data_IF_366092701789
#
_entry.id   IF_366092701789
#
_cell.length_a   1.000
_cell.length_b   1.000
_cell.length_c   1.000
_cell.angle_alpha   90.00
_cell.angle_beta   90.00
_cell.angle_gamma   90.00
#
_symmetry.space_group_name_H-M   'P 1'
#
loop_
_entity.id
_entity.type
_entity.pdbx_description
1 polymer ?
#
# COMPACT_ATOMS: atom_id res chain seq x y z
N UNK A 1 -15.56 -17.29 94.53
CA UNK A 1 -15.54 -16.49 93.27
C UNK A 1 -16.62 -15.27 93.26
N UNK A 2 -16.65 -14.20 93.19
CA UNK A 2 -17.56 -13.14 92.30
C UNK A 2 -18.33 -13.53 91.51
N UNK A 3 -19.26 -13.11 91.35
CA UNK A 3 -19.72 -13.03 89.43
C UNK A 3 -18.90 -12.40 88.84
N UNK A 4 -18.59 -11.17 89.42
CA UNK A 4 -17.60 -10.21 88.23
C UNK A 4 -16.32 -10.79 87.88
N UNK A 5 -16.05 -11.75 88.75
CA UNK A 5 -14.54 -12.72 88.43
C UNK A 5 -14.68 -13.75 87.82
N UNK A 6 -15.89 -14.39 87.66
CA UNK A 6 -16.75 -15.14 86.53
C UNK A 6 -16.43 -15.14 85.16
N UNK A 7 -16.96 -13.81 84.95
CA UNK A 7 -17.58 -12.88 83.79
C UNK A 7 -15.76 -12.36 83.06
N UNK A 8 -14.93 -12.00 84.18
CA UNK A 8 -13.87 -11.12 83.82
C UNK A 8 -12.90 -12.62 83.01
N UNK A 9 -13.18 -13.91 83.65
CA UNK A 9 -11.96 -15.16 83.48
C UNK A 9 -12.74 -15.12 82.02
N UNK A 10 -14.14 -15.62 81.66
CA UNK A 10 -14.94 -15.83 80.46
C UNK A 10 -14.72 -15.01 79.39
N UNK A 11 -14.55 -13.52 79.69
CA UNK A 11 -13.86 -12.81 78.55
C UNK A 11 -12.94 -12.48 78.12
N UNK A 12 -11.42 -13.49 79.04
CA UNK A 12 -10.21 -13.65 78.78
C UNK A 12 -10.57 -14.95 78.32
N UNK A 13 -10.83 -15.74 78.44
CA UNK A 13 -11.05 -16.96 77.70
C UNK A 13 -11.53 -17.04 76.28
N UNK A 14 -12.32 -16.35 75.80
CA UNK A 14 -13.07 -15.74 74.49
C UNK A 14 -12.24 -14.63 73.76
N UNK A 15 -11.17 -13.61 74.66
CA UNK A 15 -10.80 -13.05 73.55
C UNK A 15 -8.98 -14.33 72.88
N UNK A 16 -9.10 -14.70 74.40
CA UNK A 16 -7.73 -15.84 73.59
C UNK A 16 -8.24 -16.75 72.40
N UNK A 17 -9.36 -17.43 72.37
CA UNK A 17 -10.11 -18.17 71.19
C UNK A 17 -10.41 -17.09 70.37
N UNK A 18 -10.34 -16.28 70.19
CA UNK A 18 -10.73 -15.07 69.27
C UNK A 18 -9.22 -14.72 68.47
N UNK A 19 -8.55 -14.79 69.36
CA UNK A 19 -6.85 -14.63 68.93
C UNK A 19 -6.45 -15.97 68.15
N UNK A 20 -6.94 -16.93 68.58
CA UNK A 20 -6.44 -18.11 67.73
C UNK A 20 -7.43 -18.47 66.68
N UNK A 21 -8.43 -18.34 66.27
CA UNK A 21 -9.18 -18.07 65.09
C UNK A 21 -8.65 -17.06 64.47
N UNK A 22 -8.73 -15.91 64.60
CA UNK A 22 -7.54 -14.55 63.75
C UNK A 22 -6.54 -15.11 62.93
N UNK A 23 -5.81 -16.10 63.85
CA UNK A 23 -4.28 -16.50 63.73
C UNK A 23 -4.36 -17.51 62.78
N UNK A 24 -5.52 -18.28 62.71
CA UNK A 24 -5.91 -19.56 61.76
C UNK A 24 -6.37 -19.08 60.19
N UNK A 25 -6.97 -18.21 60.17
CA UNK A 25 -8.00 -17.69 59.49
C UNK A 25 -6.71 -16.99 58.62
N UNK A 26 -5.79 -16.21 59.35
CA UNK A 26 -4.23 -15.44 58.39
C UNK A 26 -3.76 -16.47 57.50
N UNK A 27 -3.25 -17.41 58.62
CA UNK A 27 -2.69 -18.95 58.22
C UNK A 27 -3.16 -19.14 57.11
N UNK A 28 -4.54 -19.64 56.69
CA UNK A 28 -5.49 -20.14 55.56
C UNK A 28 -5.34 -18.90 54.79
N UNK A 29 -5.61 -17.65 54.89
CA UNK A 29 -5.47 -16.68 53.64
C UNK A 29 -3.60 -16.85 53.10
N UNK A 30 -3.07 -16.78 53.84
CA UNK A 30 -1.44 -16.66 53.44
C UNK A 30 -1.45 -17.93 52.97
N UNK A 31 -1.64 -19.12 52.63
CA UNK A 31 -1.73 -20.34 52.39
C UNK A 31 -2.57 -20.35 50.78
N UNK A 32 -3.74 -19.57 50.65
CA UNK A 32 -3.94 -19.45 49.34
C UNK A 32 -3.60 -18.42 48.45
N UNK A 33 -3.10 -17.11 49.03
CA UNK A 33 -2.54 -16.34 48.53
C UNK A 33 -1.47 -17.07 47.54
N UNK A 34 -0.51 -18.37 48.50
CA UNK A 34 0.82 -18.56 48.21
C UNK A 34 0.33 -19.81 46.75
N UNK A 35 -0.94 -20.76 47.19
CA UNK A 35 -1.54 -21.29 45.92
C UNK A 35 -1.88 -20.64 44.65
N UNK A 36 -2.52 -19.12 44.79
CA UNK A 36 -2.79 -18.25 43.60
C UNK A 36 -1.52 -18.06 43.23
N UNK A 37 -0.65 -17.72 43.83
CA UNK A 37 0.19 -17.03 43.43
C UNK A 37 1.55 -18.26 42.34
N UNK A 38 1.32 -19.55 42.67
CA UNK A 38 1.89 -20.74 41.97
C UNK A 38 1.50 -20.73 40.98
N UNK A 39 -0.20 -20.79 40.58
CA UNK A 39 -1.02 -20.97 39.34
C UNK A 39 -0.39 -19.28 38.76
N UNK A 40 -0.68 -18.77 39.02
CA UNK A 40 -0.35 -17.59 37.85
C UNK A 40 1.07 -17.45 37.40
N UNK A 41 1.97 -18.31 38.52
CA UNK A 41 3.58 -18.69 37.83
C UNK A 41 3.24 -19.53 36.76
N UNK A 42 2.61 -20.57 36.79
CA UNK A 42 2.32 -21.58 36.06
C UNK A 42 1.69 -21.16 35.02
N UNK A 43 0.76 -20.28 34.53
CA UNK A 43 0.11 -19.51 33.52
C UNK A 43 1.13 -18.74 33.04
N UNK A 44 1.83 -18.23 33.45
CA UNK A 44 2.82 -17.31 32.82
C UNK A 44 3.84 -17.97 32.04
N UNK A 45 4.23 -19.13 32.30
CA UNK A 45 5.02 -19.86 31.81
C UNK A 45 4.31 -20.60 30.63
N UNK A 46 3.21 -21.30 30.71
CA UNK A 46 2.63 -21.57 29.72
C UNK A 46 2.05 -20.82 28.57
N UNK A 47 2.02 -19.36 28.70
CA UNK A 47 1.82 -18.45 28.04
C UNK A 47 2.85 -18.48 27.38
N UNK A 48 3.93 -17.59 28.24
CA UNK A 48 5.18 -17.60 26.99
C UNK A 48 5.99 -18.84 26.25
N UNK A 49 5.86 -20.31 26.61
CA UNK A 49 5.98 -21.34 25.78
C UNK A 49 4.69 -21.31 24.43
N UNK A 50 3.50 -21.03 24.42
CA UNK A 50 2.52 -20.53 23.60
C UNK A 50 2.70 -19.72 22.93
N UNK A 51 3.56 -18.35 23.42
CA UNK A 51 3.81 -17.51 22.51
C UNK A 51 5.05 -17.59 21.51
N UNK A 52 6.05 -18.22 22.19
CA UNK A 52 7.25 -19.05 21.35
C UNK A 52 6.90 -19.96 20.57
N UNK A 53 5.80 -20.71 20.69
CA UNK A 53 5.27 -21.40 19.76
C UNK A 53 4.74 -20.62 18.25
N UNK A 54 3.69 -19.81 18.49
CA UNK A 54 3.18 -18.37 17.82
C UNK A 54 4.32 -18.23 16.77
N UNK A 55 5.40 -17.57 17.48
CA UNK A 55 6.51 -17.05 16.67
C UNK A 55 7.41 -17.90 15.86
N UNK A 56 7.51 -19.24 16.41
CA UNK A 56 7.86 -20.55 15.37
C UNK A 56 7.17 -20.63 14.60
N UNK A 57 5.78 -20.88 14.52
CA UNK A 57 4.91 -20.63 13.37
C UNK A 57 4.47 -19.58 12.38
N UNK A 58 4.55 -18.46 13.00
CA UNK A 58 4.26 -17.11 12.10
C UNK A 58 5.87 -16.88 11.56
N UNK A 59 7.03 -16.84 11.76
CA UNK A 59 8.35 -17.73 11.02
C UNK A 59 8.15 -18.60 9.88
N UNK A 60 8.23 -19.86 10.49
CA UNK A 60 7.66 -20.84 8.95
C UNK A 60 7.10 -20.62 7.89
N UNK A 61 5.45 -19.62 8.73
CA UNK A 61 4.30 -19.05 7.53
C UNK A 61 5.06 -17.92 6.63
N UNK A 62 5.78 -17.29 7.35
CA UNK A 62 6.28 -16.14 6.52
C UNK A 62 7.00 -17.04 5.52
N UNK A 63 8.10 -17.92 5.45
CA UNK A 63 8.68 -18.61 4.69
C UNK A 63 8.53 -19.37 3.53
N UNK A 64 6.87 -19.84 4.15
CA UNK A 64 5.89 -20.53 3.10
C UNK A 64 5.44 -19.38 2.26
N UNK A 65 4.92 -18.53 2.84
CA UNK A 65 4.45 -17.34 2.00
C UNK A 65 5.51 -16.81 0.85
N UNK A 66 6.68 -16.94 1.01
CA UNK A 66 7.55 -16.65 0.50
C UNK A 66 7.76 -17.87 -1.15
N UNK A 67 7.41 -18.84 -0.60
CA UNK A 67 7.81 -20.05 -1.46
C UNK A 67 6.33 -20.43 -2.61
N UNK A 68 5.33 -20.16 -1.74
CA UNK A 68 3.89 -21.00 -2.63
C UNK A 68 2.72 -20.09 -3.36
N UNK A 69 2.42 -18.87 -2.68
CA UNK A 69 1.88 -18.01 -3.37
C UNK A 69 2.43 -17.61 -4.96
N UNK A 70 3.45 -16.77 -5.04
CA UNK A 70 3.94 -15.94 -5.74
C UNK A 70 4.31 -16.75 -7.43
N UNK A 71 4.28 -18.02 -6.91
CA UNK A 71 4.93 -18.91 -8.56
C UNK A 71 3.81 -18.93 -9.00
N UNK A 72 2.54 -19.69 -8.03
CA UNK A 72 0.95 -19.90 -9.06
C UNK A 72 0.31 -17.88 -9.65
N UNK A 73 0.45 -17.20 -8.80
CA UNK A 73 0.15 -16.28 -9.32
C UNK A 73 0.78 -15.36 -10.48
N UNK A 74 2.28 -15.56 -10.50
CA UNK A 74 3.17 -15.48 -11.32
C UNK A 74 2.90 -16.05 -12.57
N UNK A 75 2.84 -17.53 -12.60
CA UNK A 75 2.54 -18.40 -13.43
C UNK A 75 0.96 -18.19 -14.32
N UNK A 76 -0.03 -17.54 -13.34
CA UNK A 76 -1.06 -17.27 -14.09
C UNK A 76 -1.33 -15.88 -14.64
N UNK A 77 -0.49 -15.04 -14.06
CA UNK A 77 -0.17 -13.52 -14.63
C UNK A 77 0.54 -13.73 -15.84
N UNK A 78 2.17 -14.62 -16.06
CA UNK A 78 2.45 -14.60 -17.52
C UNK A 78 1.69 -15.11 -18.33
N UNK A 79 0.86 -16.31 -17.95
CA UNK A 79 -0.02 -17.19 -18.92
C UNK A 79 -1.11 -16.41 -19.62
N UNK A 80 -1.55 -15.52 -18.77
CA UNK A 80 -2.46 -14.56 -18.96
C UNK A 80 -2.05 -13.17 -19.66
N UNK A 81 -0.74 -12.67 -19.55
CA UNK A 81 0.08 -11.86 -20.09
C UNK A 81 0.68 -12.54 -21.74
N UNK A 82 0.88 -13.87 -21.77
CA UNK A 82 1.26 -14.59 -22.92
C UNK A 82 -0.21 -14.50 -23.87
N UNK A 83 -1.31 -15.08 -23.57
CA UNK A 83 -2.55 -15.10 -24.33
C UNK A 83 -2.83 -13.18 -24.88
N UNK A 84 -2.32 -12.45 -24.04
CA UNK A 84 -2.94 -10.81 -24.50
C UNK A 84 -1.61 -10.56 -25.30
N UNK A 85 -0.79 -11.06 -25.34
CA UNK A 85 0.56 -10.73 -26.36
C UNK A 85 0.05 -11.41 -27.70
N UNK A 86 -0.44 -12.95 -27.29
CA UNK A 86 -0.79 -13.50 -28.38
C UNK A 86 -2.01 -12.69 -29.71
N UNK A 87 -3.05 -12.53 -29.12
CA UNK A 87 -4.52 -11.87 -29.46
C UNK A 87 -4.09 -10.55 -29.47
N UNK A 88 -3.10 -9.36 -29.21
CA UNK A 88 -2.37 -8.07 -29.57
C UNK A 88 -1.60 -8.34 -31.07
N UNK A 89 -0.61 -9.57 -30.93
CA UNK A 89 -0.51 -10.16 -32.18
C UNK A 89 -1.04 -10.15 -33.29
N UNK A 90 -1.98 -11.44 -33.14
CA UNK A 90 -3.24 -11.61 -34.25
C UNK A 90 -3.88 -10.54 -34.62
N UNK A 91 -4.24 -9.60 -34.02
CA UNK A 91 -4.99 -8.48 -33.81
C UNK A 91 -3.83 -7.20 -34.69
N UNK A 92 -2.78 -7.23 -34.66
CA UNK A 92 -2.06 -6.42 -35.07
C UNK A 92 -1.79 -6.83 -36.45
N UNK A 93 -1.66 -8.07 -36.59
CA UNK A 93 -1.15 -8.69 -37.70
C UNK A 93 -2.85 -8.79 -38.56
N UNK A 94 -3.69 -8.77 -38.35
CA UNK A 94 -4.78 -8.46 -38.91
C UNK A 94 -4.97 -7.19 -39.45
N UNK A 95 -5.04 -6.32 -38.44
CA UNK A 95 -4.43 -4.94 -38.80
C UNK A 95 -4.08 -4.62 -40.07
N UNK A 96 -2.50 -5.35 -39.81
CA UNK A 96 -1.59 -4.84 -40.98
C UNK A 96 -2.26 -5.26 -41.82
N UNK A 97 -2.94 -6.37 -42.65
CA UNK A 97 -3.41 -7.54 -43.82
C UNK A 97 -4.40 -6.54 -44.07
N UNK A 98 -5.48 -5.66 -43.33
CA UNK A 98 -6.65 -5.10 -43.52
C UNK A 98 -5.91 -3.61 -43.94
N UNK A 99 -4.90 -3.23 -43.53
CA UNK A 99 -4.26 -1.59 -44.18
C UNK A 99 -3.72 -2.18 -45.04
N UNK A 100 -2.68 -2.97 -45.41
CA UNK A 100 -2.22 -3.40 -47.15
C UNK A 100 -3.58 -3.73 -47.99
N UNK A 101 -4.90 -4.15 -47.74
CA UNK A 101 -5.37 -4.53 -48.52
C UNK A 101 -6.18 -3.13 -48.63
N UNK A 102 -6.33 -2.08 -48.25
CA UNK A 102 -6.73 -1.36 -48.15
C UNK A 102 -6.28 0.23 -48.39
N UNK A 103 -4.74 0.20 -49.05
CA UNK A 103 -3.77 0.63 -49.59
C UNK A 103 -3.50 2.00 -48.53
N UNK A 104 -3.75 1.68 -47.37
CA UNK A 104 -3.58 2.81 -46.34
C UNK A 104 -2.50 3.67 -46.05
N UNK A 105 -2.03 4.55 -46.85
CA UNK A 105 -0.78 5.43 -46.09
C UNK A 105 -1.12 5.53 -44.71
N UNK A 106 0.38 5.27 -44.43
CA UNK A 106 0.34 5.76 -43.08
C UNK A 106 -0.42 6.95 -42.08
N UNK A 107 -0.89 5.90 -41.37
CA UNK A 107 -2.02 7.20 -40.53
C UNK A 107 -0.87 7.91 -39.88
N UNK A 108 -0.89 9.11 -40.19
CA UNK A 108 0.26 10.49 -39.73
C UNK A 108 0.29 9.74 -38.16
N UNK A 109 1.42 9.91 -37.09
CA UNK A 109 1.55 8.96 -36.14
C UNK A 109 1.20 10.49 -35.21
N UNK A 110 0.16 10.12 -34.54
CA UNK A 110 -0.85 11.09 -33.56
C UNK A 110 0.38 11.79 -32.90
N UNK A 111 0.38 13.16 -32.17
CA UNK A 111 1.34 13.87 -31.39
C UNK A 111 0.63 13.25 -30.00
N UNK A 112 1.86 13.11 -29.28
CA UNK A 112 1.92 13.04 -27.88
C UNK A 112 0.69 13.80 -27.46
N UNK A 113 0.22 15.05 -28.23
CA UNK A 113 -0.63 16.24 -27.25
C UNK A 113 -2.00 15.09 -27.79
N UNK A 114 -2.24 14.50 -28.99
CA UNK A 114 -3.35 14.61 -29.74
C UNK A 114 -3.67 13.19 -28.60
N UNK A 115 -2.62 12.07 -27.97
CA UNK A 115 -3.17 11.66 -27.30
C UNK A 115 -3.52 12.04 -25.94
N UNK A 116 -2.90 13.03 -25.37
CA UNK A 116 -3.19 13.12 -23.66
C UNK A 116 -4.78 14.06 -24.00
N UNK A 117 -5.04 14.82 -25.34
CA UNK A 117 -6.20 15.27 -25.28
C UNK A 117 -7.11 14.69 -25.51
N UNK A 118 -7.04 13.25 -26.44
CA UNK A 118 -7.43 11.93 -26.44
C UNK A 118 -7.77 11.45 -24.97
N UNK A 119 -7.40 11.53 -23.92
CA UNK A 119 -7.08 10.70 -22.93
C UNK A 119 -8.06 11.69 -22.03
N UNK A 120 -8.17 12.96 -22.42
CA UNK A 120 -8.80 14.21 -21.65
C UNK A 120 -10.34 13.90 -22.01
N UNK A 121 -10.77 14.01 -23.14
CA UNK A 121 -11.91 13.64 -23.41
C UNK A 121 -12.66 12.30 -23.57
N UNK A 122 -12.02 11.71 -22.79
CA UNK A 122 -12.06 10.30 -22.79
C UNK A 122 -12.78 10.63 -20.91
N UNK A 123 -11.97 11.00 -20.16
CA UNK A 123 -12.47 11.89 -18.97
C UNK A 123 -13.63 12.56 -18.95
N UNK A 124 -13.61 13.51 -19.38
CA UNK A 124 -14.31 14.79 -19.47
C UNK A 124 -15.99 14.34 -20.08
N UNK A 125 -16.08 13.05 -20.39
CA UNK A 125 -17.32 12.78 -21.52
C UNK A 125 -18.48 11.71 -20.04
N UNK A 126 -17.97 12.18 -18.56
CA UNK A 126 -19.01 12.03 -17.47
C UNK A 126 -19.40 10.93 -17.41
N UNK A 127 -19.03 10.25 -16.27
CA UNK A 127 -19.43 8.56 -15.54
C UNK A 127 -19.53 8.66 -14.33
N UNK A 128 -20.47 7.73 -13.71
CA UNK A 128 -21.83 7.56 -12.84
C UNK A 128 -19.95 7.25 -11.11
N UNK A 129 -20.04 7.81 -10.86
CA UNK A 129 -19.44 8.02 -9.59
C UNK A 129 -19.66 7.17 -8.55
N UNK A 130 -18.54 5.85 -8.55
CA UNK A 130 -18.70 5.29 -7.46
C UNK A 130 -17.95 5.53 -6.14
N UNK A 131 -18.28 5.52 -5.11
CA UNK A 131 -17.93 6.08 -3.58
C UNK A 131 -16.72 5.14 -3.39
N UNK A 132 -15.26 4.99 -3.75
CA UNK A 132 -14.57 4.03 -3.08
C UNK A 132 -13.35 5.52 -2.62
N UNK A 133 -12.23 5.15 -1.72
CA UNK A 133 -11.47 5.61 -1.30
C UNK A 133 -10.03 5.46 -2.15
N UNK A 134 -9.69 6.42 -2.96
CA UNK A 134 -8.38 6.58 -4.37
C UNK A 134 -6.93 6.59 -3.01
N UNK A 135 -6.33 5.10 -2.63
CA UNK A 135 -4.84 4.84 -2.67
C UNK A 135 -4.66 4.73 -3.99
N UNK A 136 -2.96 5.33 -4.06
CA UNK A 136 -2.32 5.37 -5.05
C UNK A 136 -0.63 5.26 -4.28
N UNK A 137 0.00 3.78 -5.00
CA UNK A 137 1.51 3.04 -4.45
C UNK A 137 1.80 3.66 -5.43
N UNK A 138 3.48 4.07 -5.27
CA UNK A 138 4.65 4.01 -6.13
C UNK A 138 5.55 3.16 -5.36
N UNK A 139 5.62 2.35 -5.70
CA UNK A 139 7.12 0.87 -5.56
C UNK A 139 6.36 0.35 -4.13
N UNK A 140 5.99 -0.61 -4.24
CA UNK A 140 5.90 -2.03 -3.03
C UNK A 140 7.00 -2.55 -2.76
N UNK A 141 7.98 -2.79 -3.16
CA UNK A 141 9.48 -3.41 -2.59
C UNK A 141 10.23 -2.87 -2.15
N UNK A 142 10.56 -3.57 -0.72
CA UNK A 142 11.69 -2.92 0.34
C UNK A 142 12.84 -3.87 -0.24
N UNK A 143 13.18 -4.47 -0.95
CA UNK A 143 14.50 -5.78 -1.67
C UNK A 143 14.67 -4.75 -2.89
N UNK A 144 14.40 -3.52 -3.51
CA UNK A 144 14.70 -3.28 -4.78
C UNK A 144 16.36 -3.11 -5.32
N UNK A 145 17.01 -3.79 -5.43
CA UNK A 145 18.34 -3.83 -6.13
C UNK A 145 18.24 -2.75 -6.80
N UNK A 146 19.81 -2.64 -7.16
CA UNK A 146 19.85 -1.08 -8.50
C UNK A 146 19.59 -1.49 -9.60
N UNK A 147 19.65 -2.75 -9.99
CA UNK A 147 18.93 -2.85 -11.49
C UNK A 147 17.68 -3.27 -11.54
N UNK A 148 16.99 -3.14 -10.56
CA UNK A 148 15.24 -3.17 -10.30
C UNK A 148 14.69 -1.84 -10.45
N UNK A 149 15.26 -1.10 -9.85
CA UNK A 149 15.10 0.51 -9.56
C UNK A 149 14.07 1.00 -10.94
N UNK A 150 12.90 1.52 -10.58
CA UNK A 150 12.51 2.15 -11.80
C UNK A 150 12.69 3.47 -11.64
N UNK A 151 12.94 4.30 -13.05
CA UNK A 151 12.47 5.68 -13.41
C UNK A 151 11.60 6.68 -12.80
N UNK A 152 11.72 7.73 -12.62
CA UNK A 152 10.96 8.47 -11.79
C UNK A 152 9.47 8.86 -12.56
N UNK A 153 9.90 8.63 -13.87
CA UNK A 153 8.93 8.50 -15.32
C UNK A 153 7.73 7.74 -15.05
N UNK A 154 8.61 6.07 -14.99
CA UNK A 154 7.71 4.53 -15.10
C UNK A 154 7.10 4.88 -13.45
N UNK A 155 7.12 5.29 -12.46
CA UNK A 155 6.55 5.79 -11.35
C UNK A 155 5.24 6.79 -11.55
N UNK A 156 5.31 8.56 -11.97
CA UNK A 156 4.31 9.23 -12.76
C UNK A 156 3.67 8.09 -13.94
N UNK A 157 4.02 6.97 -14.80
CA UNK A 157 3.22 6.27 -15.54
C UNK A 157 2.03 5.51 -14.55
N UNK A 158 2.86 4.57 -13.66
CA UNK A 158 2.17 3.99 -12.45
C UNK A 158 0.91 4.84 -11.64
N UNK A 159 1.23 6.13 -11.36
CA UNK A 159 0.34 6.93 -10.86
C UNK A 159 -0.75 6.57 -11.73
N UNK A 160 -0.77 7.63 -13.32
CA UNK A 160 -1.31 7.91 -13.92
C UNK A 160 -2.48 6.50 -14.18
N UNK A 161 -1.95 5.16 -14.30
CA UNK A 161 -2.49 4.00 -14.90
C UNK A 161 -3.48 3.75 -13.60
N UNK A 162 -3.06 4.02 -12.72
CA UNK A 162 -3.60 3.60 -11.09
C UNK A 162 -4.96 4.58 -10.98
N UNK A 163 -5.11 5.87 -11.03
CA UNK A 163 -5.92 6.53 -10.73
C UNK A 163 -7.01 6.49 -12.36
N UNK A 164 -6.60 5.91 -13.75
CA UNK A 164 -7.45 5.63 -14.23
C UNK A 164 -8.19 4.32 -14.22
N UNK A 165 -7.77 3.03 -13.25
CA UNK A 165 -8.20 1.99 -12.61
C UNK A 165 -9.20 2.40 -11.62
N UNK A 166 -8.92 3.43 -10.77
CA UNK A 166 -10.02 4.09 -9.63
C UNK A 166 -11.57 4.87 -10.42
N UNK A 167 -10.94 5.31 -11.97
CA UNK A 167 -12.59 5.59 -12.39
C UNK A 167 -13.72 4.50 -12.57
N UNK A 168 -14.77 4.73 -12.16
CA UNK A 168 -15.73 4.07 -12.98
C UNK A 168 -15.82 3.50 -14.12
N UNK A 169 -16.49 2.30 -14.27
CA UNK A 169 -16.71 1.38 -15.31
C UNK A 169 -16.77 1.82 -16.59
N UNK A 170 -17.22 3.11 -17.23
CA UNK A 170 -16.85 3.67 -18.42
C UNK A 170 -15.68 3.62 -19.42
N UNK A 171 -14.48 3.26 -18.31
CA UNK A 171 -13.39 3.60 -19.01
C UNK A 171 -12.54 1.78 -18.91
N UNK A 172 -13.34 0.80 -18.91
CA UNK A 172 -12.84 0.12 -19.37
C UNK A 172 -11.98 -0.62 -21.07
N UNK A 173 -12.95 0.29 -21.63
CA UNK A 173 -12.47 0.07 -23.28
C UNK A 173 -11.29 1.35 -23.43
N UNK A 174 -11.48 2.46 -22.64
CA UNK A 174 -10.30 3.18 -22.50
C UNK A 174 -9.22 3.02 -22.03
N UNK A 175 -9.48 2.31 -21.15
CA UNK A 175 -7.92 2.04 -20.20
C UNK A 175 -6.45 0.62 -21.18
N UNK A 176 -7.19 0.29 -21.84
CA UNK A 176 -6.18 -0.09 -23.21
C UNK A 176 -5.56 0.78 -23.81
N UNK A 177 -6.59 1.59 -24.17
CA UNK A 177 -6.14 2.96 -24.91
C UNK A 177 -5.25 3.94 -24.14
N UNK A 178 -5.36 4.14 -22.66
CA UNK A 178 -4.70 4.56 -21.87
C UNK A 178 -3.29 3.60 -21.21
N UNK A 179 -3.48 2.69 -21.48
CA UNK A 179 -2.25 1.58 -21.53
C UNK A 179 -1.47 1.17 -22.57
N UNK A 180 -2.03 1.70 -23.92
CA UNK A 180 -1.51 1.67 -25.30
C UNK A 180 -0.53 2.81 -25.19
N UNK A 181 -1.25 3.85 -25.03
CA UNK A 181 -0.60 5.80 -25.00
C UNK A 181 0.39 5.18 -23.77
N UNK A 182 0.11 5.17 -22.98
CA UNK A 182 1.42 5.35 -21.69
C UNK A 182 2.20 4.58 -22.22
N UNK A 183 2.15 3.28 -23.10
CA UNK A 183 3.50 2.03 -23.34
C UNK A 183 3.82 2.70 -25.06
N UNK A 184 3.07 3.86 -25.71
CA UNK A 184 3.66 3.88 -26.71
C UNK A 184 5.46 4.61 -26.82
N UNK A 185 5.81 3.90 -27.60
CA UNK A 185 7.75 4.29 -27.57
C UNK A 185 8.07 5.97 -27.41
N UNK A 186 6.81 6.18 -27.85
CA UNK A 186 7.17 8.01 -28.28
C UNK A 186 7.31 8.81 -26.90
N UNK A 187 7.05 8.47 -25.36
CA UNK A 187 7.49 8.58 -24.44
C UNK A 187 8.69 8.25 -23.72
N UNK A 188 9.58 7.50 -24.84
CA UNK A 188 10.96 7.19 -24.82
C UNK A 188 11.83 7.86 -25.71
N UNK A 189 11.40 8.48 -27.06
CA UNK A 189 12.01 8.52 -27.60
C UNK A 189 11.95 10.97 -27.83
N UNK A 190 11.09 11.25 -26.62
CA UNK A 190 11.40 12.68 -26.21
C UNK A 190 12.32 13.13 -25.49
N UNK A 191 12.53 14.36 -25.00
CA UNK A 191 13.34 14.79 -24.23
C UNK A 191 12.75 14.47 -22.96
N UNK A 192 13.85 13.67 -21.75
CA UNK A 192 13.18 12.99 -20.67
C UNK A 192 12.48 13.98 -20.03
N UNK A 193 12.63 15.38 -19.96
CA UNK A 193 11.83 16.25 -19.26
C UNK A 193 10.43 16.33 -19.61
N UNK A 194 10.54 17.01 -21.01
CA UNK A 194 8.99 16.88 -21.65
C UNK A 194 8.45 15.98 -21.26
N UNK A 195 8.93 15.35 -22.19
CA UNK A 195 7.95 13.72 -21.26
C UNK A 195 7.48 13.48 -19.93
N UNK A 196 8.08 14.22 -18.91
CA UNK A 196 7.89 14.34 -17.94
C UNK A 196 6.65 15.30 -17.83
N UNK A 197 6.96 16.68 -18.39
CA UNK A 197 5.93 17.73 -17.71
C UNK A 197 4.54 17.35 -18.34
N UNK A 198 4.77 16.95 -19.68
CA UNK A 198 3.60 15.79 -20.58
C UNK A 198 2.44 15.20 -19.44
N UNK A 199 3.31 14.11 -18.68
CA UNK A 199 2.86 12.70 -17.43
C UNK A 199 2.25 13.97 -16.42
N UNK A 200 2.92 15.10 -16.08
CA UNK A 200 2.14 15.41 -14.94
C UNK A 200 0.92 16.57 -14.97
N UNK A 201 0.80 17.07 -16.06
CA UNK A 201 -0.36 17.65 -16.91
C UNK A 201 -1.42 16.29 -17.04
N UNK A 202 -0.74 15.66 -18.03
CA UNK A 202 -2.30 14.31 -17.56
C UNK A 202 -2.44 13.77 -16.15
N UNK A 203 -1.66 14.09 -15.44
CA UNK A 203 -2.18 13.37 -13.91
C UNK A 203 -2.88 14.43 -13.40
N UNK A 204 -2.49 15.72 -13.59
CA UNK A 204 -3.46 16.88 -12.79
C UNK A 204 -5.09 16.78 -13.78
N UNK A 205 -4.15 16.52 -15.05
CA UNK A 205 -6.10 16.60 -15.83
C UNK A 205 -6.67 15.59 -14.90
N UNK A 206 -6.40 14.10 -15.10
CA UNK A 206 -6.98 13.04 -14.31
C UNK A 206 -7.10 13.43 -12.90
N UNK A 207 -6.40 14.40 -12.07
CA UNK A 207 -7.04 14.29 -10.64
C UNK A 207 -8.31 15.14 -10.68
N UNK A 208 -8.68 15.97 -11.22
CA UNK A 208 -9.56 17.34 -11.42
C UNK A 208 -10.98 16.41 -12.06
N UNK A 209 -11.06 15.35 -12.31
CA UNK A 209 -11.90 14.58 -12.95
C UNK A 209 -12.62 13.64 -11.50
N UNK A 210 -11.56 13.79 -10.23
CA UNK A 210 -12.03 12.95 -9.33
C UNK A 210 -13.35 13.36 -8.57
N UNK A 211 -13.82 12.77 -7.65
CA UNK A 211 -14.84 13.39 -6.97
C UNK A 211 -14.63 14.03 -5.73
N UNK A 212 -14.63 15.16 -5.64
CA UNK A 212 -14.28 16.48 -4.59
C UNK A 212 -14.70 16.12 -3.50
N UNK A 213 -15.61 15.13 -3.35
CA UNK A 213 -16.06 14.99 -1.34
C UNK A 213 -14.63 13.64 -0.95
N UNK A 214 -13.88 13.45 -1.51
CA UNK A 214 -13.17 12.52 -1.23
C UNK A 214 -11.62 13.06 -0.98
N UNK A 215 -10.75 12.70 -0.16
CA UNK A 215 -9.39 13.26 0.22
C UNK A 215 -8.55 11.86 -0.79
N UNK A 216 -7.89 12.34 -1.69
CA UNK A 216 -7.05 11.66 -2.62
C UNK A 216 -5.46 11.28 -1.09
N UNK A 217 -5.06 9.93 -1.47
CA UNK A 217 -3.96 10.00 -1.32
C UNK A 217 -3.54 9.39 -1.73
N UNK A 218 -1.84 10.13 -2.17
CA UNK A 218 -1.10 9.55 -3.23
C UNK A 218 0.32 9.33 -1.99
N UNK A 219 0.90 7.84 -2.40
CA UNK A 219 1.70 7.28 -1.48
C UNK A 219 2.60 6.99 -2.68
N UNK A 220 4.09 7.92 -2.37
CA UNK A 220 4.88 7.86 -3.17
C UNK A 220 6.20 6.63 -1.84
N UNK A 221 6.15 5.58 -2.05
CA UNK A 221 7.16 4.79 -1.46
C UNK A 221 8.60 5.08 -1.80
N UNK A 222 10.06 5.12 -0.99
CA UNK A 222 10.96 5.20 -1.37
C UNK A 222 11.57 6.04 -2.50
N UNK A 223 10.89 6.90 -2.70
CA UNK A 223 11.23 8.14 -4.16
C UNK A 223 12.59 8.30 -3.82
N UNK A 224 13.74 8.20 -3.07
CA UNK A 224 14.92 8.14 -3.01
C UNK A 224 15.98 6.92 -3.60
N UNK A 225 14.98 6.00 -3.92
CA UNK A 225 15.42 4.56 -4.56
C UNK A 225 15.25 4.75 -6.09
N UNK A 226 14.49 5.76 -6.59
CA UNK A 226 14.19 5.75 -8.16
C UNK A 226 16.06 5.66 -9.22
N UNK A 227 15.65 5.53 -9.99
CA UNK A 227 16.86 5.36 -11.03
C UNK A 227 17.06 6.55 -11.24
N UNK A 228 17.75 7.43 -11.23
CA UNK A 228 17.63 9.03 -11.16
C UNK A 228 18.69 8.81 -12.78
N UNK A 229 19.09 9.93 -13.36
CA UNK A 229 20.06 10.06 -14.76
C UNK A 229 21.20 9.86 -13.53
N UNK A 230 22.21 8.68 -14.55
CA UNK A 230 23.44 9.00 -13.96
C UNK A 230 24.50 9.98 -14.09
N UNK A 231 24.19 11.15 -14.55
CA UNK A 231 25.40 11.96 -14.79
C UNK A 231 25.75 12.82 -13.61
N UNK A 232 25.03 12.52 -12.39
CA UNK A 232 25.68 13.03 -10.96
C UNK A 232 25.26 12.55 -9.75
N UNK A 233 25.59 11.56 -9.20
CA UNK A 233 25.81 10.93 -8.41
C UNK A 233 25.90 11.78 -7.01
N UNK A 234 26.19 12.89 -7.38
CA UNK A 234 26.24 14.03 -5.77
C UNK A 234 25.07 15.09 -5.81
N UNK A 235 24.29 15.42 -7.12
CA UNK A 235 23.16 16.21 -7.25
C UNK A 235 21.86 16.00 -6.95
N UNK A 236 21.40 16.04 -5.86
CA UNK A 236 20.11 15.87 -5.39
C UNK A 236 18.98 16.98 -5.92
N UNK A 237 19.52 17.38 -7.28
CA UNK A 237 18.68 18.19 -8.64
C UNK A 237 17.12 17.37 -8.79
N UNK A 238 17.39 16.23 -8.91
CA UNK A 238 16.13 15.62 -9.99
C UNK A 238 15.37 14.80 -9.30
N UNK A 239 15.67 14.45 -7.53
CA UNK A 239 14.91 14.03 -7.05
C UNK A 239 14.32 15.37 -5.83
N UNK A 240 14.64 16.40 -5.79
CA UNK A 240 14.28 17.72 -5.62
C UNK A 240 13.20 18.16 -6.42
N UNK A 241 13.13 18.35 -8.02
CA UNK A 241 12.60 18.78 -9.08
C UNK A 241 11.16 17.20 -8.95
N UNK A 242 11.90 16.39 -8.87
CA UNK A 242 10.78 15.56 -8.82
C UNK A 242 9.81 15.70 -7.49
N UNK A 243 10.22 15.86 -6.56
CA UNK A 243 9.22 16.33 -4.89
C UNK A 243 8.79 17.47 -5.44
N UNK A 244 9.25 18.56 -5.97
CA UNK A 244 8.91 19.81 -6.14
C UNK A 244 7.75 19.71 -7.21
N UNK A 245 7.56 19.07 -8.22
CA UNK A 245 6.60 18.74 -9.01
C UNK A 245 5.26 17.97 -8.56
N UNK A 246 5.57 17.29 -7.56
CA UNK A 246 4.55 16.95 -6.82
C UNK A 246 3.53 17.21 -6.50
N UNK A 247 4.40 18.05 -5.61
CA UNK A 247 3.88 19.16 -4.60
C UNK A 247 3.46 20.66 -5.16
N UNK A 248 3.87 21.07 -6.30
CA UNK A 248 3.27 21.87 -7.39
C UNK A 248 1.63 21.32 -8.01
N UNK A 249 1.94 20.00 -8.37
CA UNK A 249 0.69 19.12 -8.94
C UNK A 249 -0.84 19.24 -7.73
N UNK A 250 -0.13 19.05 -6.10
CA UNK A 250 -0.81 18.89 -5.29
C UNK A 250 -1.82 20.25 -5.18
N UNK A 251 -0.58 21.48 -5.21
CA UNK A 251 -1.08 22.89 -4.77
C UNK A 251 -2.20 23.50 -6.02
N UNK A 252 -2.08 23.13 -7.21
CA UNK A 252 -3.46 23.06 -8.33
C UNK A 252 -4.39 23.15 -7.56
N UNK A 253 -5.75 24.27 -7.08
CA UNK A 253 -6.32 23.91 -5.95
C UNK A 253 -7.95 23.99 -6.48
N UNK A 254 -7.83 22.56 -7.57
CA UNK A 254 -8.99 22.00 -8.50
C UNK A 254 -9.24 20.91 -7.60
N UNK A 255 -8.33 20.09 -6.59
CA UNK A 255 -8.48 18.57 -5.90
C UNK A 255 -8.96 19.35 -4.74
N UNK A 256 -10.32 18.70 -3.93
CA UNK A 256 -10.61 19.25 -2.87
C UNK A 256 -9.67 18.55 -1.84
N UNK A 257 -8.39 18.67 -1.07
CA UNK A 257 -7.94 17.57 -0.24
C UNK A 257 -7.11 16.48 -0.57
N UNK A 258 -6.59 16.83 -1.76
CA UNK A 258 -4.86 15.49 -1.60
C UNK A 258 -4.30 16.00 -0.95
N UNK A 259 -3.72 14.55 -0.25
CA UNK A 259 -2.69 14.51 0.98
C UNK A 259 -1.38 13.29 -0.03
N UNK A 260 -0.53 14.12 -0.06
CA UNK A 260 0.32 13.57 -0.85
C UNK A 260 1.65 12.70 0.62
N UNK A 261 2.09 11.98 0.55
CA UNK A 261 3.04 11.13 1.64
C UNK A 261 4.17 10.20 0.89
N UNK A 262 5.32 11.51 0.97
CA UNK A 262 6.41 11.05 0.12
C UNK A 262 7.72 10.05 1.20
N UNK A 263 7.73 9.13 1.25
CA UNK A 263 8.41 8.14 2.04
C UNK A 263 9.82 7.89 1.70
N UNK A 264 11.19 8.47 2.36
CA UNK A 264 12.19 8.69 2.02
C UNK A 264 13.26 8.32 2.94
N UNK A 265 14.21 7.30 2.68
CA UNK A 265 15.03 6.60 3.88
C UNK A 265 16.44 7.59 2.79
N UNK A 266 16.84 7.99 4.70
CA UNK A 266 18.11 8.70 4.23
C UNK A 266 19.16 7.98 4.63
N UNK A 267 20.25 7.18 3.97
CA UNK A 267 21.19 7.13 5.04
C UNK A 267 22.25 8.01 5.82
#
# INVERSE_FOLDING_TARGET
>A
MSPSEIKMENVCKLRMKLLEVRKECEILMLQKLEDVASELRSIKLELQKTTFRLKAISSTAKSIEIASPDTNVRVQENQWRLRQDAESKARNKALSELKGQMQLKDVEEQSILDVASSVKRVLTAGFPQRRRKARVFCQPSHTITERSRRSFASIVKGLVYQLAEHHSTGLRLQHDLVREALSSTKWHREEPKTAFDHMLDLLSALMEHLPTKKPILMITDRLDQCRWSNESRRDCTELEDAVISLLHMMRNQTVQHPRLKILLVME
#
